data_IF_264325275878
#
_entry.id   IF_264325275878
#
_cell.length_a   1.000
_cell.length_b   1.000
_cell.length_c   1.000
_cell.angle_alpha   90.00
_cell.angle_beta   90.00
_cell.angle_gamma   90.00
#
_symmetry.space_group_name_H-M   'P 1'
#
loop_
_entity.id
_entity.type
_entity.pdbx_description
1 polymer ?
#
# COMPACT_ATOMS: atom_id res chain seq x y z
N UNK A 1 -14.80 -5.66 34.83
CA UNK A 1 -15.96 -5.73 33.66
C UNK A 1 -15.50 -7.42 33.78
N UNK A 2 -16.82 -7.82 34.11
CA UNK A 2 -16.13 -8.89 34.25
C UNK A 2 -17.30 -10.19 33.45
N UNK A 3 -17.48 -9.36 32.12
CA UNK A 3 -17.90 -10.20 31.01
C UNK A 3 -17.87 -9.65 29.82
N UNK A 4 -16.57 -10.49 28.45
CA UNK A 4 -16.72 -10.05 27.13
C UNK A 4 -17.51 -10.66 26.54
N UNK A 5 -18.70 -10.28 25.45
CA UNK A 5 -19.39 -11.18 24.98
C UNK A 5 -18.56 -12.16 23.78
N UNK A 6 -19.00 -13.14 23.81
CA UNK A 6 -18.45 -14.28 22.85
C UNK A 6 -18.05 -14.18 21.38
N UNK A 7 -19.34 -13.33 21.10
CA UNK A 7 -19.27 -12.55 19.39
C UNK A 7 -18.50 -11.69 19.20
N UNK A 8 -18.38 -10.28 20.33
CA UNK A 8 -17.27 -9.36 20.32
C UNK A 8 -16.05 -9.92 20.18
N UNK A 9 -15.32 -11.14 21.06
CA UNK A 9 -14.23 -11.55 20.75
C UNK A 9 -14.01 -12.67 19.48
N UNK A 10 -15.00 -12.91 19.20
CA UNK A 10 -15.32 -14.02 17.24
C UNK A 10 -14.63 -12.84 16.37
N UNK A 11 -15.68 -11.94 16.83
CA UNK A 11 -15.67 -10.55 15.74
C UNK A 11 -14.01 -10.14 15.66
N UNK A 12 -13.29 -9.80 16.91
CA UNK A 12 -12.05 -8.94 16.87
C UNK A 12 -11.11 -9.85 16.44
N UNK A 13 -11.27 -11.30 16.66
CA UNK A 13 -10.19 -12.25 16.43
C UNK A 13 -10.48 -12.34 14.92
N UNK A 14 -11.48 -11.92 14.16
CA UNK A 14 -11.49 -12.75 12.66
C UNK A 14 -11.14 -10.99 12.13
N UNK A 15 -10.77 -10.08 12.95
CA UNK A 15 -10.14 -8.97 12.12
C UNK A 15 -8.42 -8.13 12.84
N UNK A 16 -8.00 -9.53 13.89
CA UNK A 16 -6.98 -9.75 13.90
C UNK A 16 -5.91 -9.81 13.01
N UNK A 17 -4.66 -9.63 12.76
CA UNK A 17 -3.44 -10.52 12.10
C UNK A 17 -3.22 -11.57 13.12
N UNK A 18 -2.13 -12.42 12.15
CA UNK A 18 -1.93 -13.52 12.83
C UNK A 18 -1.14 -13.69 13.79
N UNK A 19 0.24 -12.58 13.83
CA UNK A 19 0.98 -12.00 14.89
C UNK A 19 0.08 -11.36 16.15
N UNK A 20 -0.33 -10.80 15.69
CA UNK A 20 -2.06 -9.96 16.90
C UNK A 20 -2.59 -10.91 17.64
N UNK A 21 -2.90 -12.21 16.71
CA UNK A 21 -3.36 -13.65 17.48
C UNK A 21 -2.42 -13.96 18.32
N UNK A 22 -0.99 -14.20 17.79
CA UNK A 22 -0.60 -14.70 18.71
C UNK A 22 0.47 -14.19 20.11
N UNK A 23 0.34 -13.01 19.96
CA UNK A 23 0.16 -11.79 21.32
C UNK A 23 -1.04 -11.92 22.27
N UNK A 24 -2.11 -12.07 21.50
CA UNK A 24 -3.41 -11.67 22.68
C UNK A 24 -3.09 -13.43 23.23
N UNK A 25 -2.37 -14.33 22.02
CA UNK A 25 -3.00 -15.47 22.90
C UNK A 25 -1.81 -15.78 23.92
N UNK A 26 -0.90 -15.01 24.13
CA UNK A 26 0.40 -15.05 25.13
C UNK A 26 -0.24 -14.46 26.96
N UNK A 27 -1.29 -13.83 26.55
CA UNK A 27 -2.25 -12.98 28.00
C UNK A 27 -2.97 -13.90 28.99
N UNK A 28 -3.06 -15.19 28.11
CA UNK A 28 -3.62 -15.89 29.04
C UNK A 28 -4.97 -15.72 30.04
N UNK A 29 -5.78 -15.43 29.38
CA UNK A 29 -7.04 -14.65 29.33
C UNK A 29 -8.55 -15.84 29.36
N UNK A 30 -9.67 -15.60 30.10
CA UNK A 30 -10.70 -16.01 29.87
C UNK A 30 -10.95 -16.33 28.47
N UNK A 31 -10.67 -15.38 27.45
CA UNK A 31 -10.74 -15.56 25.93
C UNK A 31 -9.96 -16.46 24.86
N UNK A 32 -8.76 -17.04 25.81
CA UNK A 32 -7.69 -17.62 25.28
C UNK A 32 -8.01 -18.87 24.77
N UNK A 33 -9.22 -19.58 24.62
CA UNK A 33 -9.33 -20.52 23.73
C UNK A 33 -10.21 -20.32 22.57
N UNK A 34 -10.71 -18.82 22.45
CA UNK A 34 -11.16 -18.75 20.71
C UNK A 34 -10.24 -17.59 20.31
N UNK A 35 -9.31 -17.38 20.59
CA UNK A 35 -8.03 -16.82 20.21
C UNK A 35 -7.26 -18.16 20.12
N UNK A 36 -7.10 -18.80 20.58
CA UNK A 36 -6.20 -20.32 20.13
C UNK A 36 -6.95 -21.09 18.78
N UNK A 37 -7.89 -21.08 18.81
CA UNK A 37 -8.83 -21.76 17.68
C UNK A 37 -9.05 -20.98 16.38
N UNK A 38 -8.63 -19.32 16.40
CA UNK A 38 -8.37 -18.59 15.72
C UNK A 38 -7.05 -18.67 15.31
N UNK A 39 -6.49 -18.55 16.04
CA UNK A 39 -5.08 -18.61 15.74
C UNK A 39 -4.04 -20.01 14.82
N UNK A 40 -4.81 -21.05 15.33
CA UNK A 40 -4.50 -22.69 15.45
C UNK A 40 -4.87 -22.38 13.22
N UNK A 41 -6.20 -22.19 13.22
CA UNK A 41 -7.39 -22.34 11.84
C UNK A 41 -6.79 -21.54 11.23
N UNK A 42 -6.16 -20.52 11.34
CA UNK A 42 -6.01 -19.39 11.00
C UNK A 42 -5.01 -19.44 9.12
N UNK A 43 -5.49 -19.11 8.06
CA UNK A 43 -4.65 -19.57 7.07
C UNK A 43 -4.75 -17.82 6.06
N UNK A 44 -3.87 -17.98 5.73
CA UNK A 44 -3.52 -16.61 4.65
C UNK A 44 -3.21 -16.89 3.27
N UNK A 45 -4.30 -16.08 2.34
CA UNK A 45 -4.14 -16.88 1.15
C UNK A 45 -3.81 -15.32 0.34
N UNK A 46 -3.08 -15.80 -0.63
CA UNK A 46 -3.38 -14.82 -2.30
C UNK A 46 -4.32 -15.39 -3.29
N UNK A 47 -5.06 -14.29 -3.59
CA UNK A 47 -6.23 -14.41 -4.27
C UNK A 47 -5.96 -13.78 -5.78
N UNK A 48 -5.67 -14.81 -6.47
CA UNK A 48 -5.15 -14.82 -8.08
C UNK A 48 -6.34 -14.49 -9.09
N UNK A 49 -6.93 -13.73 -9.34
CA UNK A 49 -7.42 -13.29 -10.60
C UNK A 49 -6.99 -12.63 -11.80
N UNK A 50 -8.51 -13.68 -12.91
CA UNK A 50 -8.03 -12.73 -14.20
C UNK A 50 -9.07 -12.76 -15.16
N UNK A 51 -9.25 -12.39 -16.29
CA UNK A 51 -10.07 -12.56 -16.82
C UNK A 51 -9.53 -13.17 -18.55
N UNK A 52 -11.16 -13.84 -18.87
CA UNK A 52 -10.50 -14.55 -20.73
C UNK A 52 -10.24 -13.10 -21.64
N UNK A 53 -10.30 -13.52 -22.75
CA UNK A 53 -9.99 -12.41 -23.97
C UNK A 53 -11.01 -11.25 -24.45
N UNK A 54 -12.61 -11.61 -23.83
CA UNK A 54 -13.51 -10.84 -24.46
C UNK A 54 -13.87 -10.03 -22.89
N UNK A 55 -13.11 -10.07 -21.59
CA UNK A 55 -13.90 -9.25 -20.52
C UNK A 55 -14.78 -10.44 -19.84
N UNK A 56 -15.46 -10.86 -20.45
CA UNK A 56 -16.64 -11.81 -19.92
C UNK A 56 -16.90 -12.93 -18.55
N UNK A 57 -16.09 -13.36 -18.90
CA UNK A 57 -15.40 -14.47 -17.52
C UNK A 57 -14.34 -14.05 -16.69
N UNK A 58 -14.22 -14.76 -15.82
CA UNK A 58 -13.44 -14.48 -14.27
C UNK A 58 -12.66 -15.98 -14.35
N UNK A 59 -11.70 -16.13 -14.49
CA UNK A 59 -10.45 -17.16 -13.39
C UNK A 59 -10.31 -16.91 -12.45
N UNK A 60 -10.17 -17.43 -11.66
CA UNK A 60 -9.92 -17.40 -10.04
C UNK A 60 -8.79 -18.57 -9.45
N UNK A 61 -8.28 -17.97 -8.66
CA UNK A 61 -7.48 -19.29 -7.67
C UNK A 61 -6.71 -18.95 -6.80
N UNK A 62 -6.61 -19.10 -5.51
CA UNK A 62 -6.43 -19.38 -4.23
C UNK A 62 -4.89 -20.25 -3.89
N UNK A 63 -3.74 -19.86 -3.51
CA UNK A 63 -2.90 -19.68 -3.03
C UNK A 63 -2.49 -19.63 -1.92
N UNK A 64 -2.31 -20.62 -0.89
CA UNK A 64 -1.53 -20.28 0.79
C UNK A 64 -0.59 -19.31 0.91
N UNK A 65 -0.35 -18.33 1.35
CA UNK A 65 0.97 -17.53 2.03
C UNK A 65 1.86 -18.45 2.55
N UNK A 66 2.70 -18.76 2.19
CA UNK A 66 3.74 -19.80 3.08
C UNK A 66 5.19 -18.09 3.23
N UNK A 67 5.21 -17.09 3.25
CA UNK A 67 6.02 -15.58 3.38
C UNK A 67 7.44 -16.55 2.40
N UNK A 68 6.76 -17.61 1.93
CA UNK A 68 8.39 -17.69 1.07
C UNK A 68 7.96 -17.12 -0.84
N UNK A 69 8.59 -16.64 -1.27
CA UNK A 69 8.75 -15.81 -2.57
C UNK A 69 8.73 -16.96 -3.85
N UNK A 70 8.61 -17.85 -3.88
CA UNK A 70 7.64 -19.54 -4.73
C UNK A 70 6.57 -19.95 -4.72
N UNK A 71 5.79 -18.85 -5.00
CA UNK A 71 4.36 -18.33 -5.27
C UNK A 71 3.99 -19.56 -6.79
N UNK A 72 5.08 -20.26 -7.72
CA UNK A 72 4.68 -20.89 -8.62
C UNK A 72 4.97 -22.19 -8.79
N UNK A 73 4.98 -22.89 -7.16
CA UNK A 73 5.10 -24.08 -7.18
C UNK A 73 3.56 -24.87 -6.50
N UNK A 74 2.89 -23.87 -5.86
CA UNK A 74 1.80 -24.16 -4.97
C UNK A 74 0.06 -24.53 -6.08
N UNK A 75 -0.13 -25.73 -5.70
CA UNK A 75 -1.47 -25.93 -6.18
C UNK A 75 -2.29 -24.63 -5.73
N UNK A 76 -3.11 -24.49 -7.02
CA UNK A 76 -4.55 -23.58 -5.90
C UNK A 76 -5.71 -24.69 -5.68
N UNK A 77 -6.30 -24.10 -4.50
CA UNK A 77 -7.20 -24.72 -3.78
C UNK A 77 -8.79 -23.91 -4.10
N UNK A 78 -9.44 -25.18 -3.98
CA UNK A 78 -11.27 -24.24 -5.09
C UNK A 78 -11.35 -23.35 -3.63
N UNK A 79 -12.20 -22.37 -3.65
CA UNK A 79 -12.81 -21.71 -2.97
C UNK A 79 -13.76 -21.59 -1.53
N UNK A 80 -14.58 -23.00 -2.32
CA UNK A 80 -15.14 -23.75 -1.22
C UNK A 80 -14.38 -24.45 -0.05
N UNK A 81 -13.30 -24.63 -0.21
CA UNK A 81 -12.38 -25.36 0.45
C UNK A 81 -11.90 -24.15 1.41
N UNK A 82 -12.45 -22.64 1.53
CA UNK A 82 -12.45 -21.40 2.71
C UNK A 82 -13.25 -21.85 3.36
N UNK A 83 -12.69 -21.14 4.46
CA UNK A 83 -13.92 -21.20 6.11
C UNK A 83 -13.71 -19.87 6.27
N UNK A 84 -14.24 -19.55 7.54
CA UNK A 84 -14.23 -18.36 7.89
C UNK A 84 -13.43 -17.58 8.77
N UNK A 85 -12.04 -18.94 9.12
CA UNK A 85 -10.98 -18.25 9.67
C UNK A 85 -10.16 -18.02 8.80
N UNK A 86 -10.58 -18.57 7.35
CA UNK A 86 -9.54 -17.71 6.29
C UNK A 86 -9.17 -16.34 6.36
N UNK A 87 -7.85 -15.65 5.52
CA UNK A 87 -7.96 -14.61 5.04
C UNK A 87 -7.23 -14.58 3.72
N UNK A 88 -8.10 -13.57 3.01
CA UNK A 88 -7.29 -13.04 1.97
C UNK A 88 -6.20 -11.87 2.17
N UNK A 89 -4.88 -12.03 2.43
CA UNK A 89 -4.33 -11.03 2.75
C UNK A 89 -3.56 -10.14 1.30
N UNK A 90 -3.57 -11.08 0.27
CA UNK A 90 -3.17 -10.17 -0.98
C UNK A 90 -3.91 -10.55 -2.32
N UNK A 91 -4.41 -9.59 -2.80
CA UNK A 91 -5.04 -9.75 -4.48
C UNK A 91 -4.62 -9.75 -5.43
N UNK A 92 -4.00 -10.62 -6.38
CA UNK A 92 -3.10 -10.19 -7.74
C UNK A 92 -4.18 -10.41 -8.84
N UNK A 93 -3.94 -9.51 -9.68
CA UNK A 93 -5.20 -9.43 -10.93
C UNK A 93 -4.35 -9.19 -12.11
N UNK A 94 -4.28 -10.05 -13.21
CA UNK A 94 -3.99 -10.37 -14.23
C UNK A 94 -2.12 -10.51 -14.13
N UNK A 95 -1.70 -11.11 -13.41
CA UNK A 95 -0.84 -11.67 -13.39
C UNK A 95 0.28 -12.41 -14.02
N UNK A 96 0.99 -12.54 -14.79
CA UNK A 96 1.65 -12.93 -15.94
C UNK A 96 2.11 -14.87 -15.43
N UNK A 97 2.41 -14.92 -14.05
CA UNK A 97 2.45 -16.27 -13.86
C UNK A 97 1.18 -16.84 -13.53
N UNK A 98 -0.14 -16.41 -13.90
CA UNK A 98 -1.38 -16.93 -13.51
C UNK A 98 -2.15 -16.81 -14.73
N UNK A 99 -2.04 -17.33 -15.88
CA UNK A 99 -2.84 -16.88 -16.98
C UNK A 99 -4.56 -17.43 -16.44
N UNK A 100 -5.46 -17.00 -17.37
CA UNK A 100 -7.07 -17.31 -17.05
C UNK A 100 -6.94 -18.96 -17.21
N UNK A 101 -6.35 -19.81 -18.43
CA UNK A 101 -6.49 -20.96 -18.40
C UNK A 101 -5.69 -21.83 -17.31
N UNK A 102 -4.59 -21.50 -16.49
CA UNK A 102 -4.00 -21.91 -15.24
C UNK A 102 -5.07 -22.27 -14.00
N UNK A 103 -5.79 -20.95 -13.81
CA UNK A 103 -7.12 -20.52 -12.94
C UNK A 103 -8.08 -21.73 -12.50
N UNK A 104 -8.32 -22.21 -11.52
CA UNK A 104 -8.59 -23.56 -11.17
C UNK A 104 -10.00 -23.52 -11.20
N UNK A 105 -10.48 -22.45 -11.08
CA UNK A 105 -12.27 -21.84 -11.25
C UNK A 105 -12.12 -20.65 -12.37
N UNK A 106 -12.95 -21.06 -13.72
CA UNK A 106 -13.98 -20.12 -14.05
C UNK A 106 -15.17 -19.84 -14.48
N UNK A 107 -15.61 -18.56 -13.96
CA UNK A 107 -16.84 -18.68 -14.20
C UNK A 107 -17.42 -17.30 -14.84
N UNK A 108 -18.84 -16.90 -15.00
CA UNK A 108 -18.91 -15.70 -16.01
C UNK A 108 -18.49 -14.00 -14.94
N UNK A 109 -18.61 -13.13 -14.96
CA UNK A 109 -18.23 -11.88 -14.54
C UNK A 109 -19.82 -11.42 -13.61
N UNK A 110 -20.64 -11.65 -14.30
CA UNK A 110 -21.85 -11.63 -13.55
C UNK A 110 -21.60 -12.52 -12.22
N UNK A 111 -21.37 -13.31 -12.25
CA UNK A 111 -21.55 -14.48 -11.14
C UNK A 111 -20.58 -14.54 -10.41
N UNK A 112 -19.24 -14.59 -10.49
CA UNK A 112 -18.26 -13.75 -9.47
C UNK A 112 -18.81 -12.47 -8.85
N UNK A 113 -19.27 -11.26 -9.59
CA UNK A 113 -19.75 -10.70 -8.53
C UNK A 113 -20.84 -10.93 -7.63
N UNK A 114 -22.05 -11.36 -8.02
CA UNK A 114 -23.32 -11.95 -6.75
C UNK A 114 -22.87 -12.50 -6.17
N UNK A 115 -22.26 -13.90 -6.30
CA UNK A 115 -22.01 -14.99 -5.53
C UNK A 115 -20.85 -15.48 -4.97
N UNK A 116 -19.54 -14.58 -5.39
CA UNK A 116 -17.84 -14.96 -5.00
C UNK A 116 -17.68 -13.65 -4.41
N UNK A 117 -17.65 -12.88 -4.99
CA UNK A 117 -17.33 -11.24 -4.73
C UNK A 117 -17.65 -10.94 -3.00
N UNK A 118 -18.58 -11.07 -2.57
CA UNK A 118 -19.58 -10.86 -1.52
C UNK A 118 -18.71 -11.99 -0.34
N UNK A 119 -18.19 -13.05 -0.88
CA UNK A 119 -17.25 -14.11 0.39
C UNK A 119 -15.74 -13.37 0.44
N UNK A 120 -15.25 -12.93 -1.09
CA UNK A 120 -13.84 -11.94 -0.84
C UNK A 120 -13.86 -10.51 -0.45
N UNK A 121 -14.84 -10.64 -0.22
CA UNK A 121 -14.58 -9.06 0.74
C UNK A 121 -15.22 -9.12 2.31
N UNK A 122 -15.81 -10.84 2.55
CA UNK A 122 -15.98 -10.42 4.09
C UNK A 122 -14.48 -11.07 4.36
N UNK A 123 -13.81 -11.94 3.65
CA UNK A 123 -12.21 -12.52 3.97
C UNK A 123 -11.55 -11.18 4.14
N UNK A 124 -11.51 -10.16 3.13
CA UNK A 124 -10.91 -9.47 2.80
C UNK A 124 -10.65 -8.38 4.00
N UNK A 125 -10.34 -8.41 5.03
CA UNK A 125 -10.59 -7.34 5.98
C UNK A 125 -8.95 -6.61 6.21
N UNK A 126 -7.98 -7.00 5.79
CA UNK A 126 -6.97 -6.05 5.55
C UNK A 126 -6.13 -6.80 4.46
N UNK A 127 -6.17 -6.56 3.46
CA UNK A 127 -5.18 -7.06 2.07
C UNK A 127 -4.11 -5.94 1.32
N UNK A 128 -3.70 -6.35 0.31
CA UNK A 128 -3.06 -6.02 -0.41
C UNK A 128 -3.59 -5.94 -1.81
N UNK A 129 -3.51 -4.75 -2.71
CA UNK A 129 -3.93 -5.03 -3.72
C UNK A 129 -2.45 -4.81 -5.23
N UNK A 130 -2.66 -5.96 -5.89
CA UNK A 130 -1.61 -5.89 -6.64
C UNK A 130 -2.52 -6.38 -8.28
N UNK A 131 -1.81 -4.83 -8.97
CA UNK A 131 -2.40 -5.33 -10.69
C UNK A 131 -1.52 -4.44 -11.80
N UNK A 132 -0.05 -5.28 -10.93
CA UNK A 132 0.91 -4.78 -12.06
C UNK A 132 0.80 -4.58 -13.85
N UNK A 133 -0.25 -5.65 -14.05
CA UNK A 133 -0.16 -6.26 -15.18
C UNK A 133 -1.55 -6.05 -15.89
N UNK A 134 -2.44 -5.45 -15.06
CA UNK A 134 -3.47 -5.19 -15.56
C UNK A 134 -3.44 -4.26 -17.37
N UNK A 135 -4.48 -5.16 -17.71
CA UNK A 135 -4.93 -4.51 -18.97
C UNK A 135 -6.41 -3.96 -19.54
N UNK A 136 -6.47 -3.19 -20.47
CA UNK A 136 -7.93 -2.79 -20.35
C UNK A 136 -9.35 -3.82 -20.42
N UNK A 137 -8.76 -5.25 -20.71
CA UNK A 137 -9.95 -6.22 -20.06
C UNK A 137 -10.44 -6.21 -18.94
N UNK A 138 -9.70 -6.25 -17.72
CA UNK A 138 -9.41 -6.11 -16.52
C UNK A 138 -10.59 -4.98 -15.90
N UNK A 139 -10.91 -3.90 -16.79
CA UNK A 139 -11.59 -2.77 -15.82
C UNK A 139 -12.48 -3.15 -15.20
N UNK A 140 -13.44 -3.51 -15.31
CA UNK A 140 -14.74 -4.14 -15.37
C UNK A 140 -14.38 -5.05 -13.58
N UNK A 141 -13.80 -5.88 -13.88
CA UNK A 141 -13.50 -6.67 -12.50
C UNK A 141 -13.00 -5.95 -11.55
N UNK A 142 -11.92 -4.92 -12.15
CA UNK A 142 -11.43 -4.18 -10.77
C UNK A 142 -11.93 -3.12 -10.61
N UNK A 143 -13.28 -2.72 -11.42
CA UNK A 143 -14.21 -1.83 -10.76
C UNK A 143 -15.01 -2.10 -9.80
N UNK A 144 -15.23 -3.54 -9.92
CA UNK A 144 -15.77 -4.33 -9.11
C UNK A 144 -15.82 -4.60 -7.87
N UNK A 145 -14.09 -4.67 -7.73
CA UNK A 145 -13.55 -4.58 -6.49
C UNK A 145 -13.27 -3.39 -6.28
N UNK A 146 -12.92 -2.53 -6.66
CA UNK A 146 -13.13 -1.51 -5.93
C UNK A 146 -14.30 -0.70 -5.47
N UNK A 147 -15.33 -1.21 -6.13
CA UNK A 147 -16.88 -0.58 -5.93
C UNK A 147 -16.71 -1.63 -3.94
N UNK A 148 -16.23 -2.44 -3.90
CA UNK A 148 -17.39 -4.10 -3.07
C UNK A 148 -16.11 -4.13 -2.10
N UNK A 149 -14.91 -3.86 -2.01
CA UNK A 149 -13.88 -4.15 -1.34
C UNK A 149 -13.94 -2.68 -0.31
N UNK A 150 -14.10 -3.49 1.56
CA UNK A 150 -14.35 -2.12 1.95
C UNK A 150 -13.20 -2.19 3.64
N UNK A 151 -12.78 -3.52 2.90
CA UNK A 151 -11.39 -3.27 4.35
C UNK A 151 -10.26 -2.87 4.39
N UNK A 152 -9.14 -3.39 4.94
CA UNK A 152 -8.19 -2.44 4.70
C UNK A 152 -7.36 -2.51 4.30
N UNK A 153 -6.75 -1.36 3.42
CA UNK A 153 -5.48 -1.46 2.21
C UNK A 153 -4.60 -1.19 2.63
N UNK A 154 -3.77 -2.27 2.85
CA UNK A 154 -1.98 -1.50 3.20
C UNK A 154 -1.20 -1.29 1.82
N UNK A 155 -1.63 -2.12 0.89
CA UNK A 155 -0.62 -1.80 -0.06
C UNK A 155 -1.45 -1.81 -1.49
N UNK A 156 -1.81 -0.96 -2.34
CA UNK A 156 -2.72 -0.01 -3.57
C UNK A 156 -1.33 -0.52 -4.49
N UNK A 157 -1.07 -1.26 -5.76
CA UNK A 157 -0.06 -1.58 -6.43
C UNK A 157 -0.98 -1.46 -7.57
N UNK A 158 -1.24 -0.39 -8.81
CA UNK A 158 -2.23 -0.63 -9.52
C UNK A 158 -1.72 0.37 -10.61
N UNK A 159 -2.30 0.07 -11.72
CA UNK A 159 -2.52 0.96 -13.15
C UNK A 159 -3.87 2.17 -12.92
N UNK A 160 -3.53 3.07 -14.07
CA UNK A 160 -5.07 3.70 -13.56
C UNK A 160 -5.99 3.03 -14.02
N UNK A 161 -6.87 2.66 -13.38
CA UNK A 161 -8.62 1.95 -13.64
C UNK A 161 -9.55 3.16 -14.17
N UNK A 162 -9.37 4.26 -14.33
CA UNK A 162 -10.30 5.26 -14.51
C UNK A 162 -11.01 5.50 -12.97
N UNK A 163 -11.96 6.67 -13.53
CA UNK A 163 -12.80 7.45 -12.34
C UNK A 163 -13.04 6.52 -10.85
N UNK A 164 -13.12 5.25 -10.80
CA UNK A 164 -13.61 4.71 -9.55
C UNK A 164 -12.27 4.30 -9.19
N UNK A 165 -10.77 4.27 -9.39
CA UNK A 165 -9.91 3.82 -8.84
C UNK A 165 -9.48 5.56 -7.80
N UNK A 166 -9.72 6.61 -8.58
CA UNK A 166 -9.80 8.01 -7.86
C UNK A 166 -10.41 7.84 -6.70
N UNK A 167 -11.63 7.39 -7.04
CA UNK A 167 -12.85 7.46 -5.82
C UNK A 167 -12.71 6.52 -4.94
N UNK A 168 -11.98 5.23 -5.31
CA UNK A 168 -11.37 4.21 -4.15
C UNK A 168 -10.49 5.07 -3.31
N UNK A 169 -9.41 5.63 -3.73
CA UNK A 169 -8.34 5.86 -2.89
C UNK A 169 -9.10 7.28 -2.72
N UNK A 170 -9.50 8.18 -2.67
CA UNK A 170 -10.55 9.56 -1.72
C UNK A 170 -11.49 9.05 -0.72
N UNK A 171 -12.06 7.51 -1.20
CA UNK A 171 -12.85 7.37 0.04
C UNK A 171 -11.96 6.27 1.13
N UNK A 172 -10.83 5.55 0.85
CA UNK A 172 -9.77 5.04 1.52
C UNK A 172 -9.23 5.89 2.15
N UNK A 173 -8.72 6.42 1.99
CA UNK A 173 -7.97 7.42 2.63
C UNK A 173 -8.13 8.43 3.68
N UNK A 174 -9.46 9.06 3.53
CA UNK A 174 -10.09 9.48 4.55
C UNK A 174 -10.85 8.57 5.73
N UNK A 175 -11.00 7.28 5.34
CA UNK A 175 -11.31 6.57 6.59
C UNK A 175 -9.82 6.13 6.84
N UNK A 176 -8.73 5.91 6.62
CA UNK A 176 -7.30 6.05 6.96
C UNK A 176 -6.95 4.20 6.62
N UNK A 177 -7.84 4.29 5.63
CA UNK A 177 -7.88 2.41 5.14
C UNK A 177 -6.82 2.15 4.50
N UNK A 178 -5.84 3.54 3.72
CA UNK A 178 -5.43 3.51 2.63
C UNK A 178 -3.31 3.66 2.99
N UNK A 179 -2.68 2.77 3.17
CA UNK A 179 -1.22 3.41 3.69
C UNK A 179 -0.19 3.71 2.19
N UNK A 180 -0.16 2.72 1.22
CA UNK A 180 1.13 2.73 0.00
C UNK A 180 0.03 3.07 -0.91
N UNK A 181 0.42 3.63 -1.99
CA UNK A 181 0.04 3.43 -3.43
C UNK A 181 0.98 3.45 -4.25
N UNK A 182 1.48 2.24 -5.00
CA UNK A 182 2.24 2.41 -6.32
C UNK A 182 1.84 2.49 -7.37
N UNK A 183 1.82 3.30 -8.12
CA UNK A 183 0.96 3.58 -9.19
C UNK A 183 2.25 2.89 -10.71
N UNK A 184 2.00 2.39 -11.36
CA UNK A 184 2.60 1.57 -12.60
C UNK A 184 2.37 2.41 -13.62
N UNK A 185 3.16 1.95 -14.58
CA UNK A 185 2.78 3.06 -15.86
C UNK A 185 1.73 2.42 -16.57
N UNK A 186 0.72 2.84 -17.00
CA UNK A 186 -0.26 3.22 -17.90
C UNK A 186 -0.54 3.51 -18.91
N UNK A 187 -1.86 3.35 -19.40
CA UNK A 187 -2.29 4.74 -20.27
C UNK A 187 -2.43 6.02 -19.91
N UNK A 188 -2.35 7.34 -20.77
CA UNK A 188 -2.08 9.01 -20.21
C UNK A 188 -2.63 8.99 -19.02
N UNK A 189 -2.13 9.71 -17.95
CA UNK A 189 -3.46 9.66 -16.96
C UNK A 189 -3.74 11.07 -17.25
N UNK A 190 -5.20 11.36 -17.42
CA UNK A 190 -5.57 12.59 -17.63
C UNK A 190 -5.45 13.32 -16.49
N UNK A 191 -4.90 14.68 -17.22
CA UNK A 191 -4.31 15.77 -16.95
C UNK A 191 -5.05 16.76 -15.74
N UNK A 192 -6.06 15.94 -15.19
CA UNK A 192 -6.67 16.61 -14.32
C UNK A 192 -6.52 16.54 -13.22
N UNK A 193 -6.50 17.79 -12.16
CA UNK A 193 -6.27 18.18 -10.79
C UNK A 193 -7.54 17.20 -9.91
N UNK A 194 -7.99 16.62 -10.49
CA UNK A 194 -8.86 15.47 -9.53
C UNK A 194 -8.25 14.50 -8.90
N UNK A 195 -6.94 13.57 -9.81
CA UNK A 195 -6.00 12.46 -9.34
C UNK A 195 -5.16 13.49 -8.25
N UNK A 196 -4.78 14.67 -8.53
CA UNK A 196 -3.98 15.56 -7.79
C UNK A 196 -4.17 15.38 -6.36
N UNK A 197 -5.82 16.26 -6.43
CA UNK A 197 -6.34 15.97 -4.85
C UNK A 197 -6.56 14.58 -4.53
N UNK A 198 -6.79 13.68 -5.15
CA UNK A 198 -7.00 12.37 -4.52
C UNK A 198 -5.57 11.94 -4.04
N UNK A 199 -4.54 12.29 -4.48
CA UNK A 199 -3.11 11.90 -3.34
C UNK A 199 -2.77 12.51 -2.80
N UNK A 200 -3.78 14.05 -2.72
CA UNK A 200 -3.36 15.18 -1.70
C UNK A 200 -4.02 14.81 -0.45
N UNK A 201 -5.21 14.05 -0.61
CA UNK A 201 -6.19 13.32 0.57
C UNK A 201 -5.57 12.32 1.23
N UNK A 202 -4.60 11.31 0.25
CA UNK A 202 -3.84 10.46 0.74
C UNK A 202 -2.80 10.87 1.48
N UNK A 203 -2.08 11.45 1.10
CA UNK A 203 -0.72 12.35 2.01
C UNK A 203 -0.96 12.94 2.88
N UNK A 204 -2.74 13.35 3.60
CA UNK A 204 -2.95 13.92 4.62
C UNK A 204 -3.33 13.05 5.46
N UNK A 205 -3.95 11.55 4.66
CA UNK A 205 -4.31 10.62 5.96
C UNK A 205 -2.83 10.17 6.91
N UNK A 206 -3.61 9.76 7.81
CA UNK A 206 -2.62 9.54 9.80
C UNK A 206 -2.17 8.76 9.17
N UNK A 207 -2.47 7.38 8.16
CA UNK A 207 -2.05 6.40 8.17
C UNK A 207 -0.99 6.19 6.90
N UNK A 208 -0.83 7.24 6.45
CA UNK A 208 0.05 7.61 5.08
C UNK A 208 1.36 6.88 5.38
N UNK A 209 2.21 5.97 4.16
CA UNK A 209 3.24 5.53 3.96
C UNK A 209 4.26 5.43 3.25
N UNK A 210 3.35 5.55 2.10
CA UNK A 210 3.80 5.64 0.81
C UNK A 210 3.15 6.49 -0.51
N UNK A 211 4.00 6.99 -1.35
CA UNK A 211 3.13 7.26 -2.64
C UNK A 211 4.17 6.80 -3.92
N UNK A 212 4.48 6.42 -4.97
CA UNK A 212 5.38 6.22 -5.74
C UNK A 212 4.67 6.32 -7.19
N UNK A 213 4.87 7.38 -7.83
CA UNK A 213 4.51 7.74 -9.05
C UNK A 213 5.75 7.63 -9.86
N UNK A 214 6.69 6.96 -9.74
CA UNK A 214 8.12 7.14 -10.13
C UNK A 214 8.02 6.77 -11.89
N UNK A 215 7.01 5.73 -12.13
CA UNK A 215 6.61 4.99 -13.24
C UNK A 215 5.14 6.06 -14.30
N UNK A 216 5.17 6.96 -13.41
CA UNK A 216 3.67 7.68 -14.32
C UNK A 216 4.21 9.22 -14.90
N UNK A 217 3.15 9.72 -15.62
CA UNK A 217 3.67 10.84 -16.19
C UNK A 217 3.03 11.82 -15.32
N UNK A 218 2.38 11.66 -13.77
CA UNK A 218 1.43 12.44 -13.02
C UNK A 218 3.13 13.30 -12.06
N UNK A 219 2.75 14.63 -12.88
CA UNK A 219 4.35 15.32 -11.13
C UNK A 219 3.62 15.28 -10.16
N UNK A 220 5.03 15.32 -9.33
CA UNK A 220 4.79 16.35 -8.05
C UNK A 220 4.70 17.42 -7.73
N UNK A 221 4.07 17.86 -7.46
CA UNK A 221 3.66 19.47 -7.16
C UNK A 221 3.84 19.82 -5.41
N UNK A 222 3.78 21.08 -5.81
CA UNK A 222 4.60 21.94 -4.53
C UNK A 222 3.60 21.36 -3.15
N UNK A 223 2.26 21.65 -3.95
CA UNK A 223 0.90 21.32 -2.64
C UNK A 223 0.96 19.87 -1.83
N UNK A 224 1.63 18.88 -2.94
CA UNK A 224 1.94 17.52 -2.58
C UNK A 224 2.96 17.84 -1.29
N UNK A 225 4.18 18.28 -2.12
CA UNK A 225 5.47 18.50 -1.19
C UNK A 225 5.13 19.17 0.03
N UNK A 226 4.10 20.27 0.52
CA UNK A 226 3.64 21.17 1.58
C UNK A 226 3.04 20.36 2.26
N UNK A 227 2.43 19.27 1.76
CA UNK A 227 1.57 18.32 2.60
C UNK A 227 2.74 17.28 3.52
N UNK A 228 3.66 16.88 3.16
CA UNK A 228 4.72 15.73 3.90
C UNK A 228 5.36 16.67 4.42
N UNK A 229 5.93 18.11 4.42
CA UNK A 229 6.05 19.25 5.01
C UNK A 229 5.75 19.63 6.24
N UNK A 230 4.84 19.90 6.41
CA UNK A 230 3.66 20.55 7.37
C UNK A 230 3.49 19.19 8.43
N UNK A 231 3.03 17.85 7.65
CA UNK A 231 3.10 16.77 8.33
C UNK A 231 4.83 16.51 9.31
N UNK A 232 5.30 16.65 8.38
CA UNK A 232 6.77 16.03 9.54
C UNK A 232 6.72 17.30 10.67
N UNK A 233 6.83 18.57 10.36
CA UNK A 233 6.54 19.45 11.37
C UNK A 233 6.17 19.35 12.67
N UNK A 234 4.55 18.80 12.27
CA UNK A 234 3.65 18.18 13.12
C UNK A 234 3.95 17.10 14.30
N UNK A 235 5.09 16.65 13.72
CA UNK A 235 5.71 15.15 14.05
C UNK A 235 4.94 14.20 13.75
N UNK A 236 3.92 14.53 13.16
CA UNK A 236 2.86 12.96 12.87
C UNK A 236 2.70 12.06 11.26
N UNK A 237 4.02 12.75 10.76
CA UNK A 237 4.36 11.88 9.38
C UNK A 237 5.57 10.26 10.06
N UNK A 238 4.73 9.36 9.71
CA UNK A 238 5.24 8.15 9.91
C UNK A 238 7.30 8.36 9.65
N UNK A 239 7.94 7.64 10.28
CA UNK A 239 10.03 7.75 9.85
C UNK A 239 10.13 7.38 8.92
N UNK A 240 8.87 6.33 7.69
CA UNK A 240 9.16 5.59 6.51
C UNK A 240 8.55 6.40 5.64
N UNK A 241 7.95 7.43 5.78
CA UNK A 241 7.16 7.98 4.81
C UNK A 241 7.89 8.83 3.65
N UNK A 242 7.12 8.09 2.01
CA UNK A 242 8.19 8.33 1.33
C UNK A 242 7.24 8.63 -0.01
N UNK A 243 7.33 9.89 -0.93
CA UNK A 243 6.82 10.18 -1.95
C UNK A 243 7.92 10.13 -2.83
N UNK A 244 7.94 9.15 -4.10
CA UNK A 244 8.88 9.34 -4.88
C UNK A 244 7.86 10.04 -6.65
N UNK A 245 8.57 10.49 -7.44
CA UNK A 245 7.94 11.21 -8.85
C UNK A 245 9.04 11.79 -9.61
N UNK A 246 8.60 12.19 -10.63
CA UNK A 246 9.02 13.49 -11.49
C UNK A 246 8.36 14.53 -10.84
N UNK A 247 9.15 15.33 -10.34
CA UNK A 247 8.86 16.52 -9.71
C UNK A 247 8.15 17.79 -11.14
N UNK A 248 7.25 18.68 -10.82
CA UNK A 248 6.72 19.78 -11.86
C UNK A 248 7.82 20.59 -11.53
N UNK A 249 8.25 20.81 -13.22
CA UNK A 249 9.40 22.34 -13.14
C UNK A 249 8.71 23.19 -12.48
N UNK A 250 9.75 23.57 -11.58
CA UNK A 250 9.45 24.66 -11.23
C UNK A 250 9.68 26.20 -12.28
N UNK A 251 8.50 26.20 -12.46
CA UNK A 251 8.94 27.93 -13.15
C UNK A 251 9.95 28.52 -12.25
N UNK A 252 11.31 28.72 -12.59
CA UNK A 252 11.74 29.50 -11.82
C UNK A 252 11.32 31.04 -12.06
N UNK A 253 11.04 31.53 -10.79
CA UNK A 253 10.66 33.28 -11.01
C UNK A 253 11.55 33.84 -11.83
N UNK A 254 10.71 34.29 -12.88
CA UNK A 254 11.08 35.32 -13.91
C UNK A 254 12.47 36.22 -13.26
N UNK A 255 14.06 35.87 -13.18
CA UNK A 255 14.75 37.28 -12.88
C UNK A 255 14.22 38.74 -12.72
N UNK A 256 14.01 39.48 -11.53
CA UNK A 256 13.28 40.94 -11.67
C UNK A 256 14.19 41.72 -12.66
N UNK A 257 15.27 41.02 -13.47
CA UNK A 257 15.74 42.05 -14.28
C UNK A 257 15.32 42.18 -15.35
N UNK A 258 13.76 41.61 -15.65
CA UNK A 258 13.13 42.51 -17.21
C UNK A 258 12.19 42.58 -17.10
N UNK A 259 11.73 43.58 -15.65
CA UNK A 259 10.62 44.58 -15.44
C UNK A 259 11.47 45.92 -15.11
N UNK A 260 12.49 46.09 -16.03
CA UNK A 260 12.58 47.50 -16.31
C UNK A 260 11.36 48.65 -17.00
N UNK A 261 10.63 49.04 -16.04
CA UNK A 261 9.79 49.88 -17.09
C UNK A 261 10.95 50.92 -18.17
N UNK A 262 10.59 51.28 -19.03
CA UNK A 262 11.10 51.84 -20.06
C UNK A 262 11.14 52.90 -19.61
N UNK A 263 10.27 53.85 -18.40
CA UNK A 263 10.19 55.25 -18.36
C UNK A 263 10.76 55.55 -16.69
N UNK A 264 12.19 54.52 -16.48
CA UNK A 264 12.60 54.91 -15.82
C UNK A 264 12.42 55.51 -14.31
N UNK A 265 11.09 55.10 -13.55
CA UNK A 265 10.70 55.52 -12.59
C UNK A 265 10.39 54.36 -11.14
N UNK A 266 11.79 54.58 -10.04
CA UNK A 266 12.46 53.69 -9.35
C UNK A 266 10.99 53.95 -7.91
N UNK A 267 10.20 52.38 -8.24
CA UNK A 267 8.87 52.49 -7.46
C UNK A 267 9.39 51.93 -6.11
N UNK A 268 10.56 51.39 -5.82
CA UNK A 268 10.76 50.54 -4.74
C UNK A 268 11.51 51.45 -3.66
N UNK A 269 10.42 51.87 -2.54
CA UNK A 269 11.68 52.95 -2.00
C UNK A 269 12.91 51.69 -0.71
N UNK A 270 13.77 51.90 -0.73
CA UNK A 270 15.27 51.52 -0.24
C UNK A 270 14.70 51.17 1.14
N UNK A 271 14.57 49.86 1.49
CA UNK A 271 14.96 49.89 3.22
C UNK A 271 15.96 49.82 3.62
N UNK A 272 16.70 50.84 3.77
CA UNK A 272 17.69 51.09 5.10
C UNK A 272 17.87 50.54 5.76
N UNK A 273 18.22 49.53 6.43
CA UNK A 273 17.97 49.38 8.51
C UNK A 273 17.67 47.25 8.25
N UNK A 274 18.92 46.70 7.72
CA UNK A 274 19.19 45.78 8.38
C UNK A 274 20.75 45.95 8.45
N UNK A 275 21.46 45.57 9.58
CA UNK A 275 22.45 45.78 10.26
C UNK A 275 22.73 43.95 10.46
N UNK A 276 23.83 43.74 9.46
CA UNK A 276 23.92 42.12 9.83
C UNK A 276 24.84 42.19 11.23
N UNK A 277 24.88 41.01 12.07
CA UNK A 277 25.95 40.19 11.82
C UNK A 277 24.87 38.87 12.52
N UNK A 278 26.22 37.54 12.27
CA UNK A 278 27.01 37.03 13.22
C UNK A 278 27.78 36.25 12.85
N UNK A 279 29.24 35.86 13.11
CA UNK A 279 30.28 35.29 13.10
C UNK A 279 30.04 33.66 12.98
N UNK A 280 30.95 32.78 12.12
CA UNK A 280 30.90 31.58 12.12
C UNK A 280 31.75 30.98 13.41
N UNK A 281 31.09 29.66 13.94
CA UNK A 281 31.97 29.09 14.90
C UNK A 281 32.63 28.44 14.48
N UNK A 282 33.65 28.19 14.91
CA UNK A 282 34.46 27.07 14.66
C UNK A 282 34.29 25.95 14.13
N UNK A 283 34.52 24.84 13.54
CA UNK A 283 34.46 23.30 13.32
C UNK A 283 35.81 22.64 13.99
N UNK A 284 35.71 22.19 15.28
CA UNK A 284 36.85 20.79 15.50
C UNK A 284 36.54 19.61 14.62
N UNK A 285 38.02 18.82 14.16
CA UNK A 285 37.88 18.05 13.75
C UNK A 285 38.16 17.19 14.57
N UNK A 286 37.17 15.84 14.73
CA UNK A 286 37.02 14.72 15.25
C UNK A 286 37.74 13.60 14.71
N UNK A 287 38.90 13.19 15.48
CA UNK A 287 39.58 11.60 14.74
C UNK A 287 38.50 10.49 14.86
N UNK A 288 38.71 9.29 13.85
CA UNK A 288 38.47 7.97 13.86
C UNK A 288 38.89 7.19 14.79
N UNK A 289 38.48 6.06 15.18
CA UNK A 289 39.30 5.00 15.77
C UNK A 289 39.02 4.14 14.80
N UNK A 290 39.95 3.28 14.06
CA UNK A 290 39.84 1.77 13.56
C UNK A 290 39.68 0.84 14.39
N UNK A 291 38.61 -0.12 14.20
CA UNK A 291 38.98 -1.34 15.15
C UNK A 291 38.43 -2.36 14.30
N UNK A 292 39.21 -3.53 13.69
CA UNK A 292 38.57 -4.79 13.27
C UNK A 292 38.58 -5.45 14.13
N UNK A 293 37.38 -5.58 14.27
CA UNK A 293 37.13 -7.16 15.28
C UNK A 293 36.81 -8.38 13.60
N UNK A 294 37.62 -9.48 13.96
CA UNK A 294 37.58 -10.44 12.90
C UNK A 294 36.61 -11.11 14.00
N UNK A 295 35.85 -11.98 13.43
CA UNK A 295 34.91 -12.81 14.35
C UNK A 295 35.25 -13.86 13.62
N UNK A 296 35.90 -15.39 14.85
CA UNK A 296 35.99 -16.48 13.90
C UNK A 296 34.30 -17.32 14.27
N UNK A 297 34.48 -18.19 12.87
CA UNK A 297 32.88 -18.74 13.24
C UNK A 297 33.60 -19.99 13.19
N UNK A 298 33.48 -20.70 14.58
CA UNK A 298 33.53 -21.82 15.06
C UNK A 298 32.02 -23.09 14.47
N UNK A 299 32.50 -23.54 13.41
CA UNK A 299 31.47 -24.55 12.31
C UNK A 299 31.67 -26.17 12.92
N UNK A 300 30.95 -26.19 14.13
CA UNK A 300 30.68 -27.77 14.61
C UNK A 300 29.93 -28.77 14.14
N UNK A 301 30.38 -29.64 13.68
CA UNK A 301 29.88 -30.39 12.65
C UNK A 301 29.32 -31.52 13.98
N UNK A 302 27.71 -32.05 13.88
CA UNK A 302 27.09 -32.82 14.62
C UNK A 302 26.86 -34.00 13.72
N UNK A 303 27.18 -35.07 14.13
CA UNK A 303 26.98 -36.68 13.35
C UNK A 303 25.33 -36.74 13.55
N UNK A 304 24.73 -37.38 12.44
CA UNK A 304 23.88 -37.65 11.99
C UNK A 304 24.83 -39.55 11.86
N UNK A 305 24.17 -40.58 13.65
CA UNK A 305 23.87 -41.68 13.13
C UNK A 305 22.87 -42.23 12.88
N UNK A 306 22.87 -42.82 11.90
CA UNK A 306 21.44 -43.69 11.33
C UNK A 306 21.71 -45.30 11.67
N UNK A 307 20.55 -45.51 12.31
CA UNK A 307 20.05 -47.02 12.40
C UNK A 307 18.85 -46.91 11.76
#
# INVERSE_FOLDING_TARGET
MDFVPAAFVDALCTALNKEDLEQLQKLRMPWSSTVTKHCGKRRNFTLCLDVNHDGTQVGMGFSEDSGKLRILEKPFIPYTSLTKYDRIGHIMVGDPGYEFTDLLEKMPLRRFKTDVLPLITSLASSYVIDSQHFNIRHKDLTNSLFSSLQGYVFTLATRYAGKRFIKFIEQRSLLGGLRNVIVYRGIKWPESGRVKAAFITLLKSPKFSALSLSRTDVKIDFDMVACLVERFFRGDLPRKAFVGGKFSRFVTPVPPSSLCDPRGHNLFPTCSGCESPIRSPNRPSALSPSSSGVMESGLTKKGLKSQ
#
